data_IF_891859985824
#
_entry.id   IF_891859985824
#
_cell.length_a   1.000
_cell.length_b   1.000
_cell.length_c   1.000
_cell.angle_alpha   90.00
_cell.angle_beta   90.00
_cell.angle_gamma   90.00
#
_symmetry.space_group_name_H-M   'P 1'
#
loop_
_entity.id
_entity.type
_entity.pdbx_description
1 polymer ?
#
# COMPACT_ATOMS: atom_id res chain seq x y z
N UNK A 1 46.92 32.06 -24.73
CA UNK A 1 45.86 31.27 -24.51
C UNK A 1 45.77 30.31 -23.70
N UNK A 2 46.09 29.89 -22.70
CA UNK A 2 45.82 28.79 -21.65
C UNK A 2 44.98 29.18 -20.70
N UNK A 3 44.37 30.20 -20.77
CA UNK A 3 42.84 30.64 -19.72
C UNK A 3 42.05 29.87 -20.31
N UNK A 4 41.58 30.57 -21.63
CA UNK A 4 39.99 29.94 -21.73
C UNK A 4 39.55 28.66 -22.13
N UNK A 5 41.05 27.95 -22.17
CA UNK A 5 41.13 26.41 -22.57
C UNK A 5 40.02 25.51 -21.19
N UNK A 6 40.62 25.85 -20.10
CA UNK A 6 39.99 25.37 -18.83
C UNK A 6 39.18 25.43 -18.35
N UNK A 7 38.20 26.54 -19.27
CA UNK A 7 36.86 26.75 -18.21
C UNK A 7 35.76 26.19 -19.52
N UNK A 8 36.08 25.18 -20.41
CA UNK A 8 35.27 24.80 -21.38
C UNK A 8 35.59 23.59 -20.90
N UNK A 9 36.11 22.91 -20.24
CA UNK A 9 36.08 21.54 -19.45
C UNK A 9 35.73 20.82 -18.10
N UNK A 10 35.62 22.09 -17.72
CA UNK A 10 34.51 22.09 -16.30
C UNK A 10 33.14 22.37 -16.53
N UNK A 11 32.74 22.42 -17.61
CA UNK A 11 31.15 22.37 -17.73
C UNK A 11 30.67 21.43 -18.59
N UNK A 12 31.68 20.54 -19.27
CA UNK A 12 31.24 19.35 -19.67
C UNK A 12 30.42 17.80 -18.87
N UNK A 13 31.61 18.55 -17.60
CA UNK A 13 31.08 17.13 -16.64
C UNK A 13 30.11 16.76 -15.84
N UNK A 14 29.08 18.06 -16.04
CA UNK A 14 28.10 17.82 -14.88
C UNK A 14 26.42 17.31 -15.42
N UNK A 15 26.63 16.35 -16.36
CA UNK A 15 25.63 15.89 -16.89
C UNK A 15 25.70 14.04 -16.28
N UNK A 16 24.90 14.66 -14.94
CA UNK A 16 24.90 12.96 -14.14
C UNK A 16 23.58 12.45 -14.78
N UNK A 17 23.48 12.14 -15.95
CA UNK A 17 22.64 11.15 -15.78
C UNK A 17 22.62 9.57 -14.69
N UNK A 18 21.68 10.71 -14.10
CA UNK A 18 20.31 9.58 -12.87
C UNK A 18 19.86 8.64 -13.63
N UNK A 19 20.26 7.65 -14.32
CA UNK A 19 19.40 6.63 -14.86
C UNK A 19 19.34 5.78 -13.59
N UNK A 20 17.39 6.33 -12.92
CA UNK A 20 16.53 6.08 -12.34
C UNK A 20 16.18 4.75 -13.10
N UNK A 21 16.67 3.98 -12.84
CA UNK A 21 16.23 2.60 -13.18
C UNK A 21 15.06 2.49 -12.81
N UNK A 22 13.66 2.36 -13.31
CA UNK A 22 12.64 2.82 -12.44
C UNK A 22 12.47 0.86 -12.47
N UNK A 23 12.35 0.46 -10.83
CA UNK A 23 12.53 -0.10 -10.56
C UNK A 23 11.17 -1.23 -10.43
N UNK A 24 10.62 -2.21 -11.78
CA UNK A 24 9.73 -2.59 -11.47
C UNK A 24 9.40 -3.55 -10.51
N UNK A 25 8.08 -3.62 -10.09
CA UNK A 25 7.58 -4.57 -9.28
C UNK A 25 7.61 -6.05 -9.62
N UNK A 26 7.72 -6.94 -9.13
CA UNK A 26 7.34 -8.56 -9.14
C UNK A 26 5.94 -8.68 -8.64
N UNK A 27 5.94 -9.97 -9.38
CA UNK A 27 4.05 -9.58 -8.70
C UNK A 27 3.88 -11.35 -8.94
N UNK A 28 3.32 -11.97 -8.27
CA UNK A 28 2.38 -11.43 -7.15
C UNK A 28 4.00 -10.88 -5.65
N UNK A 29 3.48 -9.94 -5.30
CA UNK A 29 3.99 -9.68 -4.01
C UNK A 29 3.56 -9.89 -3.02
N UNK A 30 4.13 -10.37 -1.48
CA UNK A 30 3.44 -10.09 -0.61
C UNK A 30 4.61 -9.39 0.72
N UNK A 31 3.96 -8.44 1.36
CA UNK A 31 4.71 -7.87 2.09
C UNK A 31 3.94 -7.79 3.95
N UNK A 32 4.96 -7.84 4.80
CA UNK A 32 4.61 -7.89 5.73
C UNK A 32 4.15 -6.23 6.18
N UNK A 33 3.09 -5.96 6.75
CA UNK A 33 2.82 -4.63 7.40
C UNK A 33 3.09 -4.50 8.75
N UNK A 34 4.23 -3.55 8.77
CA UNK A 34 4.56 -3.41 10.33
C UNK A 34 4.00 -2.44 11.54
N UNK A 35 3.98 -2.44 12.64
CA UNK A 35 3.34 -1.40 13.39
C UNK A 35 4.12 0.18 13.56
N UNK A 36 3.43 1.26 13.40
CA UNK A 36 3.75 2.58 13.31
C UNK A 36 3.94 2.61 14.51
N UNK A 37 3.17 2.18 15.29
CA UNK A 37 3.90 2.70 17.14
C UNK A 37 4.01 1.20 17.55
N UNK A 38 4.02 1.07 19.23
CA UNK A 38 4.15 0.23 19.63
C UNK A 38 3.27 -0.60 20.31
N UNK A 39 2.48 -1.44 19.41
CA UNK A 39 1.29 -2.37 20.06
C UNK A 39 2.04 -3.23 19.44
N UNK A 40 1.71 -3.90 20.82
CA UNK A 40 2.08 -5.60 20.74
C UNK A 40 1.24 -6.30 20.24
N UNK A 41 1.87 -7.09 19.27
CA UNK A 41 1.71 -8.59 18.47
C UNK A 41 0.87 -7.65 17.44
N UNK A 42 -0.06 -6.95 17.34
CA UNK A 42 -0.23 -6.34 15.85
C UNK A 42 0.54 -6.54 14.74
N UNK A 43 0.08 -7.66 13.56
CA UNK A 43 0.95 -7.69 12.56
C UNK A 43 0.04 -7.67 11.01
N UNK A 44 0.72 -7.44 10.09
CA UNK A 44 -0.55 -7.57 8.66
C UNK A 44 0.03 -8.16 7.56
N UNK A 45 -0.51 -8.73 6.67
CA UNK A 45 0.13 -8.85 5.72
C UNK A 45 -0.33 -8.14 4.72
N UNK A 46 0.42 -7.26 3.28
CA UNK A 46 -0.59 -7.56 2.25
C UNK A 46 -0.19 -7.83 1.16
N UNK A 47 -1.02 -8.70 -0.15
CA UNK A 47 -0.59 -9.16 -1.22
C UNK A 47 -1.24 -8.62 -2.53
N UNK A 48 -0.34 -8.17 -2.81
CA UNK A 48 -0.29 -7.42 -4.29
C UNK A 48 -0.38 -8.22 -5.33
N UNK A 49 -1.32 -8.26 -6.20
CA UNK A 49 -1.40 -9.05 -7.40
C UNK A 49 -2.08 -8.73 -8.29
N UNK A 50 -1.69 -8.90 -10.05
CA UNK A 50 -2.46 -8.91 -10.77
C UNK A 50 -3.99 -9.46 -11.20
N UNK A 51 -5.01 -8.93 -11.66
CA UNK A 51 -6.37 -9.59 -11.34
C UNK A 51 -7.06 -9.32 -12.75
N UNK A 52 -7.43 -10.53 -13.57
CA UNK A 52 -8.40 -10.01 -15.01
C UNK A 52 -9.33 -10.35 -14.85
N UNK A 53 -10.20 -9.05 -15.26
CA UNK A 53 -11.04 -8.65 -14.62
C UNK A 53 -12.16 -8.37 -16.02
N UNK A 54 -13.51 -9.05 -16.69
CA UNK A 54 -13.85 -9.04 -17.35
C UNK A 54 -14.60 -7.61 -17.49
N UNK A 55 -15.20 -6.73 -18.21
CA UNK A 55 -15.37 -5.64 -18.55
C UNK A 55 -17.34 -5.51 -18.02
N UNK A 56 -17.60 -7.20 -18.16
CA UNK A 56 -18.77 -7.55 -17.77
C UNK A 56 -19.05 -8.61 -18.12
N UNK A 57 -20.90 -9.23 -17.17
CA UNK A 57 -20.50 -10.27 -16.63
C UNK A 57 -21.17 -11.24 -17.89
N UNK A 58 -21.15 -10.78 -19.00
CA UNK A 58 -21.30 -12.04 -20.42
C UNK A 58 -20.09 -12.73 -20.57
N UNK A 59 -20.65 -14.25 -20.48
CA UNK A 59 -19.49 -15.16 -21.80
C UNK A 59 -19.14 -14.55 -22.51
N UNK A 60 -17.50 -14.94 -22.13
CA UNK A 60 -16.73 -14.13 -23.49
C UNK A 60 -16.23 -12.87 -23.41
N UNK A 61 -16.17 -12.04 -22.34
CA UNK A 61 -16.10 -10.32 -22.26
C UNK A 61 -14.86 -10.58 -22.31
N UNK A 62 -14.38 -9.48 -23.37
CA UNK A 62 -12.63 -9.25 -22.88
C UNK A 62 -12.47 -9.07 -21.90
N UNK A 63 -11.01 -9.16 -21.46
CA UNK A 63 -10.62 -9.17 -20.09
C UNK A 63 -9.89 -7.83 -19.93
N UNK A 64 -9.37 -6.88 -18.83
CA UNK A 64 -8.69 -6.25 -18.29
C UNK A 64 -8.09 -6.39 -17.48
N UNK A 65 -6.47 -6.72 -17.40
CA UNK A 65 -5.45 -6.33 -16.24
C UNK A 65 -6.10 -4.99 -15.24
N UNK A 66 -5.87 -5.71 -14.19
CA UNK A 66 -5.50 -4.65 -13.07
C UNK A 66 -4.91 -4.82 -11.33
N UNK A 67 -4.11 -3.50 -10.98
CA UNK A 67 -3.62 -4.30 -9.85
C UNK A 67 -4.37 -4.52 -8.35
N UNK A 68 -4.69 -5.60 -7.55
CA UNK A 68 -5.06 -5.68 -6.47
C UNK A 68 -4.58 -5.50 -5.53
N UNK A 69 -4.79 -5.04 -4.40
CA UNK A 69 -4.24 -4.83 -2.95
C UNK A 69 -5.01 -5.08 -2.08
N UNK A 70 -4.82 -6.97 -1.29
CA UNK A 70 -5.68 -7.44 -0.40
C UNK A 70 -4.84 -6.75 0.86
N UNK A 71 -5.52 -6.69 2.08
CA UNK A 71 -4.71 -6.91 3.49
C UNK A 71 -5.15 -7.85 4.42
N UNK A 72 -4.59 -8.21 4.92
CA UNK A 72 -5.44 -9.22 6.31
C UNK A 72 -4.09 -8.60 7.31
N UNK A 73 -5.01 -7.91 8.53
CA UNK A 73 -4.14 -7.41 9.70
C UNK A 73 -5.23 -8.52 10.80
N UNK A 74 -3.98 -8.74 11.99
CA UNK A 74 -4.39 -9.73 12.60
C UNK A 74 -3.93 -9.38 14.38
N UNK A 75 -4.68 -9.67 15.17
CA UNK A 75 -4.58 -9.18 16.59
C UNK A 75 -4.90 -7.52 16.83
N UNK A 76 -5.93 -7.05 15.89
CA UNK A 76 -5.64 -5.68 16.00
C UNK A 76 -6.93 -5.01 17.30
N UNK A 77 -6.73 -4.18 17.79
CA UNK A 77 -7.37 -3.89 18.71
C UNK A 77 -8.64 -3.12 17.96
N UNK A 78 -9.91 -2.68 19.18
CA UNK A 78 -10.69 -1.85 18.64
C UNK A 78 -10.37 -0.39 17.81
N UNK A 79 -10.82 -0.15 17.25
CA UNK A 79 -10.65 1.23 16.64
C UNK A 79 -10.62 2.69 17.46
N UNK A 80 -11.93 2.59 18.09
CA UNK A 80 -12.14 3.10 19.45
C UNK A 80 -11.03 3.47 20.59
N UNK A 81 -10.36 2.21 20.56
CA UNK A 81 -9.12 2.46 21.51
C UNK A 81 -7.97 3.39 21.17
N UNK A 82 -8.22 4.04 20.21
CA UNK A 82 -7.30 5.05 19.44
C UNK A 82 -7.75 6.57 19.21
N UNK A 83 -9.39 6.42 20.11
CA UNK A 83 -9.91 8.07 20.37
C UNK A 83 -11.63 8.07 19.62
N UNK A 84 -12.18 8.74 19.05
CA UNK A 84 -12.97 8.60 18.15
C UNK A 84 -13.08 8.13 16.79
N UNK A 85 -12.64 6.45 16.26
CA UNK A 85 -12.39 5.73 15.26
C UNK A 85 -13.54 4.50 15.74
N UNK A 86 -14.14 4.02 14.23
CA UNK A 86 -14.96 3.09 14.60
C UNK A 86 -14.72 2.12 13.88
N UNK A 87 -13.92 2.28 12.86
CA UNK A 87 -13.54 1.18 11.54
C UNK A 87 -12.04 1.47 11.55
N UNK A 88 -11.50 0.79 10.63
CA UNK A 88 -9.73 0.31 9.82
C UNK A 88 -10.44 0.72 8.43
N UNK A 89 -9.55 1.07 7.80
CA UNK A 89 -9.49 1.37 6.27
C UNK A 89 -8.37 0.87 5.76
N UNK A 90 -8.26 -0.27 4.81
CA UNK A 90 -7.10 -0.13 3.89
C UNK A 90 -6.69 1.18 2.82
N UNK A 91 -5.32 1.40 2.79
CA UNK A 91 -5.45 2.62 1.89
C UNK A 91 -3.94 2.26 0.99
N UNK A 92 -3.86 2.36 -0.01
CA UNK A 92 -2.75 2.44 -0.96
C UNK A 92 -2.60 3.53 -1.64
N UNK A 93 -1.02 3.87 -1.52
CA UNK A 93 -1.09 5.20 -1.68
C UNK A 93 0.29 5.41 -2.76
N UNK A 94 -0.05 5.91 -3.74
CA UNK A 94 1.24 6.27 -4.65
C UNK A 94 1.86 8.30 -4.04
N UNK A 95 2.62 8.28 -2.98
CA UNK A 95 2.90 9.76 -2.57
C UNK A 95 3.11 10.87 -3.69
N UNK A 96 1.83 11.49 -3.34
CA UNK A 96 1.97 12.78 -4.31
C UNK A 96 0.99 12.62 -5.25
N UNK A 97 0.29 11.56 -6.08
CA UNK A 97 -0.06 10.98 -6.98
C UNK A 97 -1.65 10.37 -6.88
N UNK A 98 -1.66 9.32 -6.45
CA UNK A 98 -3.03 9.08 -6.05
C UNK A 98 -3.13 8.02 -5.10
N UNK A 99 -4.20 7.71 -4.39
CA UNK A 99 -4.82 6.82 -3.28
C UNK A 99 -5.52 6.07 -3.80
N UNK A 100 -6.04 4.97 -2.93
CA UNK A 100 -7.04 4.39 -2.71
C UNK A 100 -7.26 3.50 -1.79
N UNK A 101 -8.36 3.92 -0.74
CA UNK A 101 -9.13 4.06 0.00
C UNK A 101 -10.28 2.81 0.34
N UNK A 102 -10.14 1.95 0.79
CA UNK A 102 -10.90 0.76 1.01
C UNK A 102 -11.17 0.21 2.37
N UNK A 103 -12.59 -0.37 2.98
CA UNK A 103 -12.97 -0.40 4.00
C UNK A 103 -12.64 -2.50 4.38
N UNK A 104 -11.97 -2.30 5.23
CA UNK A 104 -11.81 -3.53 6.36
C UNK A 104 -13.01 -3.50 6.91
N UNK A 105 -13.20 -5.36 6.98
CA UNK A 105 -14.19 -6.09 7.93
C UNK A 105 -13.23 -7.02 9.13
N UNK A 106 -14.43 -6.76 10.17
CA UNK A 106 -13.83 -8.04 11.06
C UNK A 106 -13.49 -9.29 10.92
N UNK A 107 -12.92 -10.22 10.74
CA UNK A 107 -12.75 -11.39 10.31
C UNK A 107 -13.52 -11.77 11.96
N UNK A 108 -14.82 -12.67 11.55
CA UNK A 108 -15.25 -13.96 11.89
C UNK A 108 -14.80 -15.08 12.24
N UNK A 109 -14.26 -15.35 13.59
CA UNK A 109 -13.47 -16.45 14.18
C UNK A 109 -14.54 -17.58 14.77
N UNK A 110 -14.72 -18.31 15.24
CA UNK A 110 -15.19 -19.17 15.86
C UNK A 110 -15.15 -19.68 17.06
N UNK A 111 -13.55 -19.22 17.35
CA UNK A 111 -13.38 -19.10 18.88
C UNK A 111 -12.50 -17.77 18.63
N UNK A 112 -13.47 -16.46 19.22
CA UNK A 112 -12.63 -15.69 19.24
C UNK A 112 -11.14 -15.08 20.65
N UNK A 113 -10.30 -14.85 20.33
CA UNK A 113 -9.14 -15.20 21.30
C UNK A 113 -9.82 -14.17 22.68
N UNK A 114 -9.64 -14.90 23.72
CA UNK A 114 -10.70 -14.49 24.69
C UNK A 114 -9.61 -13.16 25.41
N UNK A 115 -8.42 -13.27 24.89
CA UNK A 115 -7.08 -11.92 25.72
C UNK A 115 -6.53 -11.27 24.32
N UNK A 116 -7.24 -11.31 23.00
CA UNK A 116 -6.70 -10.75 21.96
C UNK A 116 -7.56 -9.68 20.94
N UNK A 117 -6.72 -9.27 20.22
CA UNK A 117 -7.63 -8.19 19.27
C UNK A 117 -8.17 -9.27 18.18
N UNK A 118 -8.88 -8.55 17.41
CA UNK A 118 -9.77 -9.29 15.88
C UNK A 118 -8.79 -9.44 15.16
N UNK A 119 -9.08 -10.24 13.59
CA UNK A 119 -8.61 -10.12 12.81
C UNK A 119 -9.09 -9.12 11.54
N UNK A 120 -8.33 -8.47 10.76
CA UNK A 120 -9.55 -7.80 9.77
C UNK A 120 -8.77 -7.64 8.22
N UNK A 121 -9.55 -7.95 7.23
CA UNK A 121 -9.38 -8.12 6.15
C UNK A 121 -10.18 -7.43 5.05
N UNK A 122 -9.36 -6.62 3.87
CA UNK A 122 -10.51 -5.86 3.08
C UNK A 122 -9.59 -6.05 1.89
N UNK A 123 -9.65 -5.82 0.42
CA UNK A 123 -9.27 -5.84 -0.76
C UNK A 123 -9.76 -4.56 -1.76
N UNK A 124 -8.73 -3.91 -2.51
CA UNK A 124 -9.38 -3.49 -3.38
C UNK A 124 -9.02 -3.72 -4.90
N UNK A 125 -9.39 -4.18 -5.47
CA UNK A 125 -8.72 -4.82 -7.06
C UNK A 125 -8.98 -3.70 -7.94
N UNK A 126 -9.47 -2.81 -8.32
CA UNK A 126 -9.58 -1.67 -9.41
C UNK A 126 -8.44 -1.08 -9.63
N UNK A 127 -7.11 -1.42 -9.78
CA UNK A 127 -6.17 -0.43 -9.67
C UNK A 127 -5.72 -0.23 -10.72
N UNK A 128 -5.72 0.93 -11.91
CA UNK A 128 -5.20 0.46 -13.56
C UNK A 128 -3.62 1.33 -13.19
N UNK A 129 -3.40 2.19 -12.31
CA UNK A 129 -2.31 2.66 -12.25
C UNK A 129 -0.96 1.41 -12.07
N UNK A 130 -0.31 1.72 -12.35
CA UNK A 130 1.00 1.35 -12.13
C UNK A 130 2.02 1.40 -10.59
N UNK A 131 1.87 0.74 -9.54
CA UNK A 131 2.37 0.98 -8.61
C UNK A 131 4.04 0.60 -8.41
N UNK A 132 4.66 1.67 -7.99
CA UNK A 132 6.39 1.68 -7.82
C UNK A 132 6.68 1.41 -6.37
N UNK A 133 7.75 0.84 -6.41
CA UNK A 133 8.78 0.34 -5.20
C UNK A 133 8.48 1.55 -4.07
N UNK A 134 7.96 2.65 -4.32
CA UNK A 134 7.41 3.82 -3.21
C UNK A 134 6.37 4.00 -2.86
N UNK A 135 5.33 3.03 -3.41
CA UNK A 135 3.94 3.07 -3.06
C UNK A 135 3.99 2.55 -0.96
N UNK A 136 3.02 3.30 -0.68
CA UNK A 136 2.66 2.77 0.61
C UNK A 136 1.33 2.39 0.55
N UNK A 137 1.28 1.17 1.66
CA UNK A 137 0.56 0.01 1.71
C UNK A 137 0.23 0.40 3.27
N UNK A 138 -0.91 0.48 3.74
CA UNK A 138 -1.03 0.86 5.08
C UNK A 138 -2.35 0.34 5.59
N UNK A 139 -2.59 0.19 7.04
CA UNK A 139 -3.91 -0.13 7.61
C UNK A 139 -3.87 0.89 8.69
N UNK A 140 -5.25 2.10 8.41
CA UNK A 140 -5.72 3.55 8.92
C UNK A 140 -6.53 3.15 9.83
N UNK A 141 -7.16 3.67 11.07
CA UNK A 141 -7.88 4.52 11.65
C UNK A 141 -8.97 5.15 10.92
N UNK A 142 -10.20 5.01 11.12
CA UNK A 142 -11.51 6.01 9.88
C UNK A 142 -12.59 5.88 11.11
N UNK A 143 -12.97 7.04 10.86
CA UNK A 143 -14.63 7.34 11.61
C UNK A 143 -15.58 7.77 10.38
N UNK A 144 -16.79 6.09 10.24
CA UNK A 144 -17.35 6.21 9.55
C UNK A 144 -18.64 7.32 9.26
N UNK A 145 -18.31 7.87 10.72
CA UNK A 145 -19.66 8.79 10.88
C UNK A 145 -19.37 10.45 10.45
N UNK A 146 -17.62 10.80 10.47
CA UNK A 146 -17.43 12.07 9.77
C UNK A 146 -16.57 11.93 8.62
N UNK A 147 -16.23 10.58 8.12
CA UNK A 147 -15.64 10.15 6.83
C UNK A 147 -13.93 10.78 7.16
N UNK A 148 -13.55 10.72 8.55
CA UNK A 148 -12.27 10.90 8.39
C UNK A 148 -11.06 10.23 8.94
N UNK A 149 -9.98 10.21 7.50
CA UNK A 149 -9.04 9.36 8.18
C UNK A 149 -8.07 9.58 9.04
N UNK A 150 -7.59 8.64 9.91
CA UNK A 150 -6.96 8.91 10.86
C UNK A 150 -5.95 8.10 10.49
N UNK A 151 -4.77 8.09 12.04
CA UNK A 151 -3.19 7.56 11.60
C UNK A 151 -3.35 5.82 10.95
N UNK A 152 -2.08 5.81 10.22
CA UNK A 152 -1.34 4.52 9.88
C UNK A 152 -1.45 3.66 11.26
N UNK A 153 -1.60 2.48 11.18
CA UNK A 153 -1.55 1.68 12.77
C UNK A 153 -0.36 0.76 12.03
N UNK A 154 -0.59 -0.05 11.14
CA UNK A 154 0.34 -0.85 10.07
C UNK A 154 0.59 -0.14 8.82
N UNK A 155 1.62 -0.54 8.50
CA UNK A 155 2.57 0.27 7.48
C UNK A 155 3.66 -0.74 6.81
N UNK A 156 3.77 -0.20 5.92
CA UNK A 156 4.91 -0.91 4.58
C UNK A 156 5.31 0.22 3.46
N UNK A 157 6.16 0.06 2.46
CA UNK A 157 6.46 0.06 1.17
C UNK A 157 6.22 -0.81 0.37
N UNK A 158 6.74 -0.56 -0.99
CA UNK A 158 6.61 -1.85 -1.77
C UNK A 158 8.08 -2.36 -2.34
N UNK A 159 8.67 -1.23 -1.70
CA UNK A 159 10.24 -1.75 -1.96
C UNK A 159 10.74 -3.04 -1.92
N UNK A 160 10.33 -4.13 -1.54
CA UNK A 160 10.56 -5.36 -1.23
C UNK A 160 9.95 -6.13 -2.09
N UNK A 161 8.92 -5.36 -3.03
CA UNK A 161 8.47 -6.12 -4.35
C UNK A 161 9.39 -5.91 -5.01
N UNK A 162 10.59 -4.99 -5.15
CA UNK A 162 11.33 -4.53 -6.77
C UNK A 162 11.91 -5.47 -6.88
N UNK A 163 12.23 -5.59 -7.96
CA UNK A 163 13.36 -6.44 -8.96
C UNK A 163 14.59 -5.73 -8.83
#
# INVERSE_FOLDING_TARGET
MKKKLLLTIFMALSISQSNAYAQSLSYPCSIVLKPVNKIPNISGTALITKVKKPYTEQPGSPVRERTGVGIYADWMPQPSNFGDYDQYEGFAQIPGEISWKFKMYPVKEDQPSWFGGSPWVGKFDEISAELSPETIVSLRLSNSRTNRLGPAVLQFTLKRCAE
#
